data_IF_603566728895
#
_entry.id   IF_603566728895
#
_cell.length_a   1.000
_cell.length_b   1.000
_cell.length_c   1.000
_cell.angle_alpha   90.00
_cell.angle_beta   90.00
_cell.angle_gamma   90.00
#
_symmetry.space_group_name_H-M   'P 1'
#
loop_
_entity.id
_entity.type
_entity.pdbx_description
1 polymer ?
#
# COMPACT_ATOMS: atom_id res chain seq x y z
N UNK A 1 -20.13 0.74 9.06
CA UNK A 1 -20.14 1.39 7.98
C UNK A 1 -18.62 2.02 7.64
N UNK A 2 -18.29 2.04 5.98
CA UNK A 2 -16.95 2.37 6.00
C UNK A 2 -16.21 3.42 6.01
N UNK A 3 -15.10 4.09 6.55
CA UNK A 3 -14.46 4.98 6.88
C UNK A 3 -13.98 5.39 5.36
N UNK A 4 -14.43 7.21 4.82
CA UNK A 4 -13.23 7.51 3.64
C UNK A 4 -11.96 7.72 3.78
N UNK A 5 -11.25 7.08 3.02
CA UNK A 5 -10.27 7.83 3.44
C UNK A 5 -9.95 8.94 2.59
N UNK A 6 -9.11 9.71 3.25
CA UNK A 6 -8.34 11.25 2.64
C UNK A 6 -7.05 10.71 1.68
N UNK A 7 -7.19 11.88 0.98
CA UNK A 7 -6.13 12.20 0.19
C UNK A 7 -4.85 12.30 0.86
N UNK A 8 -3.56 11.84 0.84
CA UNK A 8 -2.42 12.08 1.29
C UNK A 8 -1.51 11.13 1.65
N UNK A 9 -0.14 11.42 2.74
CA UNK A 9 0.80 9.89 2.97
C UNK A 9 0.57 9.23 3.54
N UNK A 10 0.26 7.81 3.93
CA UNK A 10 -0.04 7.32 4.70
C UNK A 10 1.14 6.57 5.19
N UNK A 11 2.18 6.15 4.72
CA UNK A 11 3.04 5.41 5.57
C UNK A 11 4.43 6.02 4.68
N UNK A 12 5.12 6.77 5.66
CA UNK A 12 6.61 7.39 5.49
C UNK A 12 7.41 6.67 4.92
N UNK A 13 7.94 6.92 3.40
CA UNK A 13 9.26 6.65 3.08
C UNK A 13 10.44 6.45 4.09
N UNK A 14 10.42 7.56 5.05
CA UNK A 14 11.73 7.01 6.18
C UNK A 14 11.83 5.86 6.62
N UNK A 15 10.23 5.34 7.12
CA UNK A 15 10.22 3.98 7.63
C UNK A 15 10.92 2.81 6.93
N UNK A 16 11.25 3.20 5.69
CA UNK A 16 12.19 1.82 4.60
C UNK A 16 10.67 1.12 3.84
N UNK A 17 10.91 1.13 2.47
CA UNK A 17 9.74 0.48 1.53
C UNK A 17 9.71 -1.13 2.46
N UNK A 18 10.42 -1.84 2.83
CA UNK A 18 9.95 -2.87 3.59
C UNK A 18 9.48 -3.23 4.72
N UNK A 19 9.45 -2.10 6.03
CA UNK A 19 8.37 -1.68 6.75
C UNK A 19 6.83 -1.28 6.22
N UNK A 20 7.21 -0.29 4.84
CA UNK A 20 5.78 -0.24 4.26
C UNK A 20 5.28 -1.21 3.56
N UNK A 21 5.52 -2.16 3.65
CA UNK A 21 5.19 -3.38 2.45
C UNK A 21 4.36 -3.63 3.48
N UNK A 22 4.65 -4.21 4.83
CA UNK A 22 3.93 -4.67 5.81
C UNK A 22 2.68 -4.29 6.41
N UNK A 23 2.69 -3.10 6.39
CA UNK A 23 1.87 -1.91 6.45
C UNK A 23 0.75 -1.69 5.78
N UNK A 24 1.24 -1.74 4.56
CA UNK A 24 0.14 -2.25 3.31
C UNK A 24 -0.36 -3.31 3.19
N UNK A 25 0.14 -4.60 3.88
CA UNK A 25 -0.66 -5.91 3.52
C UNK A 25 -1.28 -6.16 5.13
N UNK A 26 -1.47 -5.12 6.21
CA UNK A 26 -2.12 -5.21 7.49
C UNK A 26 -3.69 -3.85 6.87
N UNK A 27 -2.77 -2.82 6.15
CA UNK A 27 -4.40 -2.52 5.46
C UNK A 27 -5.06 -3.29 4.66
N UNK A 28 -4.27 -4.20 3.99
CA UNK A 28 -5.76 -4.89 2.99
C UNK A 28 -6.15 -5.92 3.62
N UNK A 29 -5.58 -6.34 4.67
CA UNK A 29 -6.57 -7.72 5.50
C UNK A 29 -7.54 -6.88 6.29
N UNK A 30 -7.37 -5.35 7.01
CA UNK A 30 -8.66 -4.80 7.38
C UNK A 30 -9.37 -5.02 6.43
N UNK A 31 -9.46 -4.96 5.16
CA UNK A 31 -11.02 -4.87 4.05
C UNK A 31 -10.76 -6.25 3.67
N UNK A 32 -10.36 -7.49 4.36
CA UNK A 32 -11.04 -8.71 4.60
C UNK A 32 -9.72 -9.52 2.61
N UNK A 33 -8.65 -8.91 2.92
CA UNK A 33 -7.74 -9.25 1.70
C UNK A 33 -6.79 -10.44 2.24
N UNK A 34 -7.26 -11.54 1.52
CA UNK A 34 -6.78 -12.97 1.50
C UNK A 34 -5.78 -13.57 0.84
N UNK A 35 -5.74 -12.85 -0.49
CA UNK A 35 -4.60 -13.19 -1.19
C UNK A 35 -2.96 -13.43 -0.92
N UNK A 36 -2.36 -13.90 -0.01
CA UNK A 36 -1.78 -13.07 0.65
C UNK A 36 -0.91 -14.81 1.47
N UNK A 37 -0.03 -14.76 1.76
CA UNK A 37 1.35 -16.01 2.53
C UNK A 37 1.52 -15.74 3.70
N UNK A 38 1.00 -16.65 4.87
CA UNK A 38 1.41 -16.40 6.20
C UNK A 38 2.93 -16.60 6.05
N UNK A 39 3.66 -17.56 5.07
CA UNK A 39 4.93 -17.53 5.31
C UNK A 39 5.79 -16.45 4.88
N UNK A 40 5.22 -15.82 3.72
CA UNK A 40 5.88 -14.91 2.94
C UNK A 40 5.97 -13.50 4.36
N UNK A 41 5.11 -13.65 4.71
CA UNK A 41 4.42 -12.57 5.83
C UNK A 41 6.04 -12.38 6.88
N UNK A 42 5.85 -13.89 7.40
CA UNK A 42 6.46 -14.52 8.35
C UNK A 42 7.99 -14.19 8.47
N UNK A 43 8.66 -14.59 7.04
CA UNK A 43 9.79 -13.70 5.94
C UNK A 43 10.09 -12.80 6.10
N UNK A 44 9.40 -11.59 5.99
CA UNK A 44 9.40 -10.19 5.91
C UNK A 44 9.78 -9.77 7.18
N UNK A 45 8.99 -10.27 8.53
CA UNK A 45 9.66 -9.60 9.78
C UNK A 45 10.57 -9.97 10.10
N UNK A 46 11.37 -11.41 9.38
CA UNK A 46 12.84 -11.97 9.75
C UNK A 46 13.54 -11.33 9.87
N UNK A 47 14.49 -11.27 10.36
CA UNK A 47 15.76 -10.59 10.54
C UNK A 47 16.89 -10.65 9.08
N UNK A 48 16.62 -11.99 8.83
CA UNK A 48 17.21 -12.68 7.83
C UNK A 48 16.43 -12.20 6.45
N UNK A 49 15.20 -11.73 6.59
CA UNK A 49 14.72 -11.15 5.34
C UNK A 49 14.08 -12.38 4.60
N UNK A 50 13.51 -11.94 3.05
CA UNK A 50 13.30 -13.04 1.66
C UNK A 50 14.62 -13.09 1.20
N UNK A 51 14.82 -14.58 0.63
CA UNK A 51 15.59 -14.06 -0.51
C UNK A 51 15.29 -13.82 -1.65
N UNK A 52 16.17 -14.07 -2.96
CA UNK A 52 15.41 -13.21 -4.17
C UNK A 52 14.15 -13.48 -4.71
N UNK A 53 13.82 -15.06 -4.51
CA UNK A 53 12.42 -15.75 -5.03
C UNK A 53 11.48 -15.68 -4.25
N UNK A 54 11.77 -15.66 -2.73
CA UNK A 54 10.49 -15.26 -2.05
C UNK A 54 10.35 -13.50 -2.12
N UNK A 55 10.88 -13.04 -2.12
CA UNK A 55 11.47 -11.71 -2.56
C UNK A 55 9.97 -11.13 -3.81
N UNK A 56 10.50 -11.60 -4.62
CA UNK A 56 9.54 -11.35 -6.39
C UNK A 56 8.37 -11.53 -5.41
N UNK A 57 7.93 -13.19 -5.32
CA UNK A 57 6.36 -13.18 -4.43
C UNK A 57 6.14 -11.98 -4.16
N UNK A 58 7.07 -11.62 -2.82
CA UNK A 58 6.25 -10.80 -1.94
C UNK A 58 5.72 -9.54 -2.37
N UNK A 59 6.93 -9.31 -3.60
CA UNK A 59 6.49 -7.55 -4.27
C UNK A 59 5.44 -8.02 -4.43
N UNK A 60 5.15 -9.08 -5.24
CA UNK A 60 4.07 -9.23 -6.27
C UNK A 60 2.44 -9.15 -5.65
N UNK A 61 2.69 -10.04 -3.99
CA UNK A 61 1.53 -9.87 -3.27
C UNK A 61 1.19 -8.56 -3.00
N UNK A 62 1.96 -7.62 -2.55
CA UNK A 62 1.60 -5.84 -2.05
C UNK A 62 1.13 -5.62 -2.96
N UNK A 63 1.68 -5.85 -4.42
CA UNK A 63 1.03 -5.38 -5.52
C UNK A 63 -0.22 -5.48 -5.69
N UNK A 64 -0.93 -6.83 -5.32
CA UNK A 64 -2.10 -6.68 -5.21
C UNK A 64 -2.89 -6.71 -4.43
N UNK A 65 -2.80 -6.40 -3.05
CA UNK A 65 -2.77 -5.51 -2.06
C UNK A 65 -3.47 -4.61 -2.34
N UNK A 66 -1.97 -3.45 -2.79
CA UNK A 66 -2.60 -2.38 -3.32
C UNK A 66 -3.64 -1.94 -4.25
N UNK A 67 -3.55 -2.73 -5.75
CA UNK A 67 -5.03 -2.97 -6.32
C UNK A 67 -6.41 -3.26 -5.43
N UNK A 68 -6.32 -3.88 -4.54
CA UNK A 68 -7.34 -4.57 -3.92
C UNK A 68 -7.64 -3.40 -3.07
N UNK A 69 -6.94 -2.91 -2.39
CA UNK A 69 -7.12 -1.21 -1.89
C UNK A 69 -8.42 -0.04 -2.84
N UNK A 70 -7.41 -0.40 -4.04
CA UNK A 70 -7.91 0.63 -4.74
C UNK A 70 -9.28 0.35 -5.61
N UNK A 71 -9.70 -0.97 -5.03
CA UNK A 71 -11.19 -1.48 -5.72
C UNK A 71 -12.39 -1.55 -4.84
N UNK A 72 -11.57 -1.41 -3.63
CA UNK A 72 -12.91 -2.11 -2.59
C UNK A 72 -12.14 -0.81 -1.41
N UNK A 73 -11.87 -0.25 -1.06
CA UNK A 73 -12.06 1.31 -0.30
C UNK A 73 -12.76 2.45 -0.47
N UNK A 74 -13.22 3.05 -0.01
CA UNK A 74 -13.81 4.17 -0.01
C UNK A 74 -12.79 5.26 0.24
N UNK A 75 -12.97 5.89 -0.97
CA UNK A 75 -11.89 7.00 -1.48
C UNK A 75 -12.33 8.36 -2.45
N UNK A 76 -11.93 9.27 -2.54
CA UNK A 76 -12.83 10.39 -3.79
C UNK A 76 -12.51 9.86 -4.89
N UNK A 77 -13.51 10.30 -5.72
CA UNK A 77 -13.46 9.82 -7.45
C UNK A 77 -12.30 10.34 -7.90
N UNK A 78 -11.27 9.48 -8.68
CA UNK A 78 -10.27 9.75 -9.17
C UNK A 78 -8.83 9.40 -8.64
N UNK A 79 -8.96 9.15 -6.75
CA UNK A 79 -7.82 8.74 -6.34
C UNK A 79 -7.50 7.69 -6.05
N UNK A 80 -6.14 6.93 -5.96
CA UNK A 80 -5.86 5.41 -5.65
C UNK A 80 -4.81 5.71 -5.13
N UNK A 81 -4.52 4.08 -4.60
CA UNK A 81 -3.64 3.83 -3.40
C UNK A 81 -2.37 3.48 -4.50
N UNK A 82 -0.89 4.02 -4.21
CA UNK A 82 0.05 4.39 -4.91
C UNK A 82 1.27 4.42 -4.44
N UNK A 83 2.86 4.55 -4.66
CA UNK A 83 3.85 4.74 -3.96
C UNK A 83 4.37 5.93 -4.74
N UNK A 84 4.47 7.01 -3.88
CA UNK A 84 5.31 8.21 -4.75
C UNK A 84 6.44 8.50 -4.11
N UNK A 85 7.37 8.66 -5.02
CA UNK A 85 8.76 9.35 -4.02
C UNK A 85 9.09 8.20 -2.35
N UNK A 86 8.31 7.42 -2.64
CA UNK A 86 8.86 6.05 -1.44
C UNK A 86 7.77 6.23 -0.52
N UNK A 87 7.13 7.19 -0.74
CA UNK A 87 5.70 6.87 0.61
C UNK A 87 4.63 6.62 -0.26
N UNK A 88 4.24 5.99 0.39
CA UNK A 88 2.98 5.14 0.39
C UNK A 88 1.82 5.86 0.61
N UNK A 89 0.07 6.35 -0.26
CA UNK A 89 -0.92 7.01 0.30
C UNK A 89 -1.82 7.08 -0.82
N UNK A 90 -2.60 7.80 -0.30
CA UNK A 90 -3.92 8.21 -1.41
C UNK A 90 -3.58 9.27 -1.85
N UNK A 91 -3.10 8.88 -3.19
CA UNK A 91 -2.99 10.06 -3.97
C UNK A 91 -3.81 10.38 -5.54
N UNK A 92 -3.84 11.68 -6.00
CA UNK A 92 -4.84 12.14 -7.05
C UNK A 92 -4.01 14.08 -7.39
N UNK A 93 -4.11 13.22 -9.25
CA UNK A 93 -3.56 13.83 -9.94
C UNK A 93 -4.80 15.29 -10.37
N UNK A 94 -4.61 16.67 -10.63
CA UNK A 94 -5.39 17.68 -11.15
C UNK A 94 -5.38 17.17 -12.96
N UNK A 95 -6.03 18.04 -13.39
CA UNK A 95 -5.96 18.22 -14.51
C UNK A 95 -5.09 19.01 -15.36
N UNK A 96 -3.95 19.30 -14.90
CA UNK A 96 -2.98 19.66 -15.25
C UNK A 96 -1.82 18.69 -15.11
N UNK A 97 -2.06 17.27 -14.59
CA UNK A 97 -1.00 16.07 -14.19
C UNK A 97 -0.13 16.78 -12.89
N UNK A 98 -0.69 17.54 -11.93
CA UNK A 98 0.33 17.53 -10.74
C UNK A 98 -0.38 17.07 -9.32
N UNK A 99 0.25 16.29 -9.01
CA UNK A 99 -0.15 15.66 -7.86
C UNK A 99 -0.76 16.60 -7.11
N UNK A 100 -2.01 16.50 -6.49
CA UNK A 100 -3.01 17.49 -5.33
C UNK A 100 -2.70 16.66 -3.71
N UNK A 101 -2.45 18.06 -3.29
CA UNK A 101 -1.86 17.68 -1.99
C UNK A 101 -3.64 17.63 -0.83
N UNK A 102 -3.61 17.37 -0.23
CA UNK A 102 -4.48 17.36 0.89
C UNK A 102 -4.53 18.73 0.84
N UNK A 103 -6.35 18.79 0.96
CA UNK A 103 -6.64 20.56 0.94
C UNK A 103 -7.25 20.25 2.77
N UNK A 104 -6.21 20.97 3.71
CA UNK A 104 -7.02 21.03 5.25
C UNK A 104 -7.92 22.22 5.22
#
# INVERSE_FOLDING_TARGET
MSERYEIGCYFDGAFGSDHNMLRILDLAKQHDFNDWSSRLEQKAYSPNGLDDDDYDAWVSTIDGAIDFLNDNTNKPDGSYWAWEDGDFGLWMYDDEGELMDVVE
#
